data_IF_840562768797
#
_entry.id   IF_840562768797
#
_cell.length_a   1.000
_cell.length_b   1.000
_cell.length_c   1.000
_cell.angle_alpha   90.00
_cell.angle_beta   90.00
_cell.angle_gamma   90.00
#
_symmetry.space_group_name_H-M   'P 1'
#
loop_
_entity.id
_entity.type
_entity.pdbx_description
1 polymer ?
#
# COMPACT_ATOMS: atom_id res chain seq x y z
N UNK A 1 -40.68 -24.25 7.52
CA UNK A 1 -39.54 -23.08 7.21
C UNK A 1 -38.87 -22.73 6.30
N UNK A 2 -38.59 -21.45 5.74
CA UNK A 2 -38.17 -21.75 4.17
C UNK A 2 -36.61 -21.68 4.60
N UNK A 3 -36.19 -22.82 4.05
CA UNK A 3 -34.77 -23.38 3.20
C UNK A 3 -33.81 -22.70 2.12
N UNK A 4 -35.07 -21.48 1.45
CA UNK A 4 -34.23 -20.58 0.21
C UNK A 4 -32.82 -20.13 1.04
N UNK A 5 -32.05 -20.15 0.15
CA UNK A 5 -30.27 -19.45 0.98
C UNK A 5 -31.10 -18.14 -0.28
N UNK A 6 -31.11 -16.99 0.34
CA UNK A 6 -31.18 -16.12 -0.14
C UNK A 6 -30.48 -15.17 -1.10
N UNK A 7 -30.92 -14.41 -1.80
CA UNK A 7 -31.05 -14.35 -3.13
C UNK A 7 -28.96 -13.38 -3.32
N UNK A 8 -28.41 -15.12 -4.01
CA UNK A 8 -26.51 -14.77 -3.67
C UNK A 8 -25.95 -13.52 -4.93
N UNK A 9 -26.92 -13.44 -5.78
CA UNK A 9 -26.70 -12.24 -6.47
C UNK A 9 -27.44 -11.30 -6.13
N UNK A 10 -26.63 -9.87 -6.16
CA UNK A 10 -27.41 -8.97 -5.31
C UNK A 10 -27.32 -7.64 -7.02
N UNK A 11 -28.64 -7.51 -7.15
CA UNK A 11 -29.15 -7.08 -8.60
C UNK A 11 -28.49 -5.62 -8.55
N UNK A 12 -28.70 -4.58 -7.17
CA UNK A 12 -28.58 -3.13 -7.37
C UNK A 12 -27.29 -2.68 -5.98
N UNK A 13 -26.62 -2.30 -6.71
CA UNK A 13 -25.36 -1.78 -5.89
C UNK A 13 -26.06 -1.13 -4.61
N UNK A 14 -24.71 -1.22 -3.23
CA UNK A 14 -24.96 -0.36 -2.06
C UNK A 14 -25.41 1.23 -2.12
N UNK A 15 -26.76 1.43 -1.25
CA UNK A 15 -27.17 2.49 -1.34
C UNK A 15 -26.24 3.50 -0.60
N UNK A 16 -25.45 3.05 0.51
CA UNK A 16 -24.60 4.35 0.79
C UNK A 16 -23.33 3.93 0.72
N UNK A 17 -22.68 4.10 -0.40
CA UNK A 17 -21.13 4.36 -0.68
C UNK A 17 -20.44 4.94 0.06
N UNK A 18 -19.35 4.54 0.38
CA UNK A 18 -18.45 6.15 1.14
C UNK A 18 -17.65 6.77 0.00
N UNK A 19 -18.15 8.45 0.11
CA UNK A 19 -18.07 9.04 -0.58
C UNK A 19 -15.91 9.07 -0.62
N UNK A 20 -15.79 9.36 0.33
CA UNK A 20 -14.26 9.22 0.56
C UNK A 20 -13.87 8.13 1.16
N UNK A 21 -12.40 7.87 0.68
CA UNK A 21 -11.62 6.73 1.47
C UNK A 21 -11.05 7.54 3.02
N UNK A 22 -11.37 5.95 4.08
CA UNK A 22 -10.69 6.48 5.56
C UNK A 22 -9.19 7.11 5.31
N UNK A 23 -9.25 8.24 6.17
CA UNK A 23 -8.18 8.87 6.69
C UNK A 23 -8.04 8.60 7.96
N UNK A 24 -6.62 7.64 8.60
CA UNK A 24 -6.35 8.30 10.27
C UNK A 24 -6.21 9.61 10.75
N UNK A 25 -5.68 10.22 9.72
CA UNK A 25 -5.08 11.58 10.37
C UNK A 25 -6.29 13.04 10.46
N UNK A 26 -7.54 12.12 9.58
CA UNK A 26 -8.38 13.50 9.50
C UNK A 26 -9.02 14.10 10.80
N UNK A 27 -9.23 13.72 11.62
CA UNK A 27 -9.86 14.16 13.27
C UNK A 27 -8.77 13.60 14.37
N UNK A 28 -8.20 13.01 14.53
CA UNK A 28 -7.04 12.55 15.31
C UNK A 28 -5.53 12.85 14.74
N UNK A 29 -5.02 13.59 15.17
CA UNK A 29 -3.64 14.13 14.79
C UNK A 29 -2.63 14.02 16.02
N UNK A 30 -3.34 13.10 16.92
CA UNK A 30 -2.59 12.91 18.00
C UNK A 30 -0.80 12.15 17.89
N UNK A 31 0.41 12.47 18.73
CA UNK A 31 1.41 12.11 18.54
C UNK A 31 1.83 10.77 18.17
N UNK A 32 0.76 9.79 19.20
CA UNK A 32 0.50 8.69 19.40
C UNK A 32 -0.13 7.73 17.65
N UNK A 33 -0.85 8.62 16.72
CA UNK A 33 -1.64 8.46 15.35
C UNK A 33 -0.39 8.55 14.43
N UNK A 34 0.72 9.60 14.66
CA UNK A 34 1.79 10.43 13.69
C UNK A 34 2.53 8.87 13.87
N UNK A 35 3.22 8.53 14.71
CA UNK A 35 3.99 7.54 15.19
C UNK A 35 3.60 6.01 14.49
N UNK A 36 2.31 6.02 14.83
CA UNK A 36 1.58 4.71 14.10
C UNK A 36 1.80 4.44 12.72
N UNK A 37 1.48 5.57 11.87
CA UNK A 37 1.59 5.82 10.82
C UNK A 37 2.46 5.60 10.24
N UNK A 38 4.00 6.07 10.96
CA UNK A 38 5.16 6.16 10.63
C UNK A 38 5.70 4.97 10.60
N UNK A 39 5.35 3.56 11.20
CA UNK A 39 5.94 2.13 11.24
C UNK A 39 5.60 1.89 9.80
N UNK A 40 6.96 1.54 9.76
CA UNK A 40 7.15 0.57 8.25
C UNK A 40 7.04 -0.99 8.70
N UNK A 41 6.80 -1.83 7.60
CA UNK A 41 6.51 -3.12 8.52
C UNK A 41 7.39 -3.90 7.03
N UNK A 42 8.68 -4.38 8.08
CA UNK A 42 9.47 -5.11 7.82
C UNK A 42 9.66 -7.05 7.90
N UNK A 43 10.14 -7.86 7.45
CA UNK A 43 10.40 -8.63 8.12
C UNK A 43 9.11 -9.93 7.71
N UNK A 44 8.10 -9.34 6.95
CA UNK A 44 7.03 -10.52 7.07
C UNK A 44 6.63 -10.77 5.60
N UNK A 45 6.34 -11.81 5.07
CA UNK A 45 5.38 -12.22 4.16
C UNK A 45 4.53 -10.97 3.52
N UNK A 46 4.23 -11.33 2.18
CA UNK A 46 2.99 -9.79 1.87
C UNK A 46 1.98 -9.75 2.21
N UNK A 47 1.18 -11.31 2.43
CA UNK A 47 -0.24 -11.55 3.28
C UNK A 47 -0.07 -11.04 4.96
N UNK A 48 1.32 -10.84 5.33
CA UNK A 48 0.95 -10.46 6.34
C UNK A 48 1.54 -8.59 6.86
N UNK A 49 2.10 -8.33 5.60
CA UNK A 49 2.26 -7.23 5.81
C UNK A 49 1.17 -6.27 5.07
N UNK A 50 0.49 -6.93 4.21
CA UNK A 50 -1.03 -6.33 4.35
C UNK A 50 -2.16 -5.97 5.08
N UNK A 51 -2.48 -7.52 6.03
CA UNK A 51 -2.89 -7.01 7.08
C UNK A 51 -2.73 -6.08 8.48
N UNK A 52 -0.92 -6.05 8.84
CA UNK A 52 -0.66 -4.79 9.80
C UNK A 52 -0.79 -3.58 8.98
N UNK A 53 -0.61 -3.34 7.99
CA UNK A 53 -0.68 -2.06 6.88
C UNK A 53 -2.26 -1.75 7.18
N UNK A 54 -3.24 -2.69 6.75
CA UNK A 54 -4.70 -2.60 7.17
C UNK A 54 -5.04 -2.09 8.75
N UNK A 55 -4.03 -2.68 9.72
CA UNK A 55 -4.57 -2.31 10.97
C UNK A 55 -3.84 -0.94 11.56
N UNK A 56 -2.90 -0.58 10.95
CA UNK A 56 -2.40 0.84 11.23
C UNK A 56 -3.34 1.87 10.10
N UNK A 57 -3.35 1.64 8.85
CA UNK A 57 -4.53 2.02 8.26
C UNK A 57 -6.10 2.64 8.93
N UNK A 58 -6.67 1.67 9.59
CA UNK A 58 -7.73 1.77 10.18
C UNK A 58 -7.94 1.71 11.92
N UNK A 59 -6.93 2.23 12.74
CA UNK A 59 -6.61 2.59 14.04
C UNK A 59 -6.77 1.32 14.62
N UNK A 60 -6.46 0.19 13.97
CA UNK A 60 -7.00 -1.27 14.85
C UNK A 60 -5.52 -1.82 15.22
N UNK A 61 -4.10 -0.67 14.95
CA UNK A 61 -2.97 -1.53 15.53
C UNK A 61 -2.33 -1.24 16.91
N UNK A 62 -2.40 -2.37 17.86
CA UNK A 62 -1.93 -2.00 19.27
C UNK A 62 -0.38 -2.03 19.22
N UNK A 63 0.29 -1.30 19.79
CA UNK A 63 1.64 -1.48 20.58
C UNK A 63 1.95 -2.68 21.30
N UNK A 64 3.19 -3.08 21.51
CA UNK A 64 3.47 -4.34 22.71
C UNK A 64 3.66 -2.70 23.99
N UNK A 65 2.91 -2.92 25.31
CA UNK A 65 3.79 -2.54 26.35
C UNK A 65 5.57 -2.93 26.67
N UNK A 66 5.40 -3.80 26.52
CA UNK A 66 6.72 -4.72 26.88
C UNK A 66 7.32 -6.00 25.59
N UNK A 67 8.50 -6.40 25.40
CA UNK A 67 8.93 -7.15 24.49
C UNK A 67 8.26 -8.55 24.66
N UNK A 68 8.02 -9.28 23.74
CA UNK A 68 7.60 -10.73 23.62
C UNK A 68 8.53 -11.63 23.45
N UNK A 69 8.46 -12.63 24.32
CA UNK A 69 9.03 -13.69 24.12
C UNK A 69 9.09 -14.34 22.10
N UNK A 70 10.10 -14.65 21.89
CA UNK A 70 10.12 -15.06 20.54
C UNK A 70 10.02 -16.83 20.62
N UNK A 71 8.89 -17.16 19.75
CA UNK A 71 8.72 -18.80 19.70
C UNK A 71 10.49 -19.52 18.88
N UNK A 72 10.84 -18.56 18.18
CA UNK A 72 12.22 -19.45 18.23
C UNK A 72 13.51 -19.65 18.54
N UNK A 73 13.83 -18.80 19.78
CA UNK A 73 14.78 -18.61 20.76
C UNK A 73 14.76 -18.36 22.22
N UNK A 74 13.16 -18.61 22.54
CA UNK A 74 12.34 -17.95 23.53
C UNK A 74 12.95 -16.87 24.46
N UNK A 75 13.52 -16.04 24.21
CA UNK A 75 13.74 -15.03 24.84
C UNK A 75 13.09 -13.75 24.59
N UNK A 76 12.64 -12.92 25.83
CA UNK A 76 11.97 -11.69 25.30
C UNK A 76 12.83 -10.75 24.29
N UNK A 77 12.58 -11.06 23.39
CA UNK A 77 13.37 -10.49 22.28
C UNK A 77 12.82 -9.43 21.42
N UNK A 78 10.75 -9.56 21.21
CA UNK A 78 10.68 -9.32 19.90
C UNK A 78 9.88 -7.70 20.66
N UNK A 79 10.45 -6.80 20.00
CA UNK A 79 10.16 -5.41 20.09
C UNK A 79 9.20 -4.97 19.19
N UNK A 80 8.69 -5.75 18.15
CA UNK A 80 7.69 -5.06 17.20
C UNK A 80 6.22 -5.75 17.50
N UNK A 81 5.19 -5.03 17.29
CA UNK A 81 4.00 -5.96 17.48
C UNK A 81 3.33 -6.67 16.41
N UNK A 82 2.37 -7.38 16.81
CA UNK A 82 2.36 -8.73 15.95
C UNK A 82 3.00 -9.50 15.20
N UNK A 83 4.59 -9.69 15.65
CA UNK A 83 5.55 -10.51 15.45
C UNK A 83 5.92 -11.51 16.33
N UNK A 84 6.22 -12.61 16.29
CA UNK A 84 5.70 -13.89 17.13
C UNK A 84 7.55 -14.50 16.69
N UNK A 85 8.58 -13.88 16.00
CA UNK A 85 9.71 -13.83 15.61
C UNK A 85 11.06 -12.98 15.75
N UNK A 86 11.55 -13.04 16.65
CA UNK A 86 12.60 -11.60 16.68
C UNK A 86 13.38 -11.60 15.68
N UNK A 87 13.84 -10.45 15.51
CA UNK A 87 14.27 -9.96 14.23
C UNK A 87 15.86 -10.84 13.77
N UNK A 88 16.35 -11.52 14.96
CA UNK A 88 17.83 -12.44 14.56
C UNK A 88 17.48 -13.33 14.18
N UNK A 89 16.37 -14.07 14.54
CA UNK A 89 15.96 -15.44 13.99
C UNK A 89 15.54 -15.47 12.58
N UNK A 90 14.75 -14.41 12.44
CA UNK A 90 14.29 -13.64 11.04
C UNK A 90 15.39 -13.87 9.99
N UNK A 91 16.75 -13.28 10.08
CA UNK A 91 17.38 -13.34 9.48
C UNK A 91 18.54 -14.71 9.06
N UNK A 92 18.39 -15.20 10.63
CA UNK A 92 18.68 -16.67 10.65
C UNK A 92 18.07 -17.48 9.65
N UNK A 93 17.11 -17.69 10.04
CA UNK A 93 16.02 -18.80 9.54
C UNK A 93 15.57 -18.49 8.10
N UNK A 94 15.39 -17.19 7.42
CA UNK A 94 14.92 -16.69 6.70
C UNK A 94 13.57 -17.21 6.46
N UNK A 95 12.52 -16.90 7.58
CA UNK A 95 11.56 -16.81 8.11
C UNK A 95 10.29 -15.49 8.47
N UNK A 96 9.12 -15.63 8.04
CA UNK A 96 8.55 -14.25 7.97
C UNK A 96 7.96 -14.04 9.87
N UNK A 97 8.73 -13.22 10.39
CA UNK A 97 8.12 -12.71 11.97
C UNK A 97 6.88 -12.97 12.36
N UNK A 98 5.73 -13.05 11.06
CA UNK A 98 4.45 -13.29 11.96
C UNK A 98 4.31 -14.15 11.73
N UNK A 99 3.74 -15.29 10.75
CA UNK A 99 3.45 -16.79 10.29
C UNK A 99 4.39 -17.50 10.53
N UNK A 100 5.84 -17.04 10.55
CA UNK A 100 7.03 -18.46 10.57
C UNK A 100 6.82 -19.14 9.48
N UNK A 101 6.14 -18.71 8.52
CA UNK A 101 6.45 -19.58 6.76
C UNK A 101 7.78 -19.24 6.00
N UNK A 102 8.06 -19.64 4.95
CA UNK A 102 9.29 -19.45 4.39
C UNK A 102 8.82 -18.31 3.24
N UNK A 103 7.43 -17.86 3.13
CA UNK A 103 6.76 -17.35 2.01
C UNK A 103 7.61 -15.77 1.73
N UNK A 104 8.30 -15.72 1.30
CA UNK A 104 8.77 -14.11 1.33
C UNK A 104 8.26 -13.73 -0.20
N UNK A 105 8.87 -14.77 -0.98
CA UNK A 105 7.80 -14.65 -2.47
C UNK A 105 6.82 -15.10 -2.84
N UNK A 106 5.76 -14.48 -2.62
CA UNK A 106 4.69 -14.71 -3.36
C UNK A 106 4.36 -13.46 -4.18
N UNK A 107 4.90 -12.93 -5.27
CA UNK A 107 4.28 -11.76 -6.27
C UNK A 107 3.79 -12.50 -7.22
N UNK A 108 2.36 -12.04 -7.25
CA UNK A 108 1.59 -11.72 -8.77
C UNK A 108 2.59 -11.02 -8.94
N UNK A 109 3.16 -11.43 -10.48
CA UNK A 109 3.29 -10.23 -11.88
C UNK A 109 2.50 -9.24 -12.05
N UNK A 110 3.04 -8.46 -11.76
CA UNK A 110 1.83 -7.25 -12.47
C UNK A 110 3.21 -6.55 -13.10
N UNK A 111 3.59 -6.82 -14.20
CA UNK A 111 4.27 -6.52 -15.68
C UNK A 111 4.22 -4.85 -15.38
N UNK A 112 5.16 -4.05 -15.42
CA UNK A 112 4.90 -2.95 -15.81
C UNK A 112 5.32 -2.55 -17.08
N UNK A 113 4.77 -2.07 -17.84
CA UNK A 113 5.29 -1.68 -19.54
C UNK A 113 6.01 -0.96 -19.43
N UNK A 114 7.00 -1.11 -20.22
CA UNK A 114 8.44 0.17 -20.20
C UNK A 114 8.15 0.42 -21.60
N UNK A 115 7.74 1.92 -21.98
CA UNK A 115 7.68 2.27 -23.38
C UNK A 115 7.73 3.61 -22.80
N UNK A 116 8.71 4.26 -22.91
CA UNK A 116 9.64 5.15 -23.12
C UNK A 116 9.85 6.88 -23.25
N UNK A 117 10.66 7.60 -23.06
CA UNK A 117 10.80 8.79 -22.79
C UNK A 117 11.17 8.78 -24.43
N UNK A 118 11.27 9.73 -25.38
CA UNK A 118 11.48 10.85 -25.85
C UNK A 118 11.11 12.42 -25.78
N UNK A 119 12.27 13.04 -25.76
CA UNK A 119 11.90 14.48 -25.39
C UNK A 119 13.11 14.92 -26.67
N UNK A 120 12.20 15.97 -27.26
CA UNK A 120 12.74 17.25 -28.30
C UNK A 120 12.20 18.57 -27.97
N UNK A 121 13.25 19.21 -27.50
CA UNK A 121 12.86 20.96 -27.27
C UNK A 121 14.61 21.51 -27.90
N UNK A 122 13.92 22.04 -28.85
CA UNK A 122 14.70 22.33 -29.78
C UNK A 122 13.76 23.48 -30.43
N UNK A 123 13.47 25.35 -30.37
CA UNK A 123 14.19 26.30 -30.53
C UNK A 123 14.95 26.67 -31.54
N UNK A 124 14.24 27.64 -31.56
CA UNK A 124 14.57 29.13 -32.71
C UNK A 124 15.34 28.77 -34.02
N UNK A 125 14.74 30.00 -34.82
CA UNK A 125 15.45 30.11 -36.56
C UNK A 125 14.52 30.25 -37.09
N UNK A 126 13.67 32.02 -37.57
CA UNK A 126 14.42 32.43 -38.77
C UNK A 126 14.62 31.67 -39.94
N UNK A 127 14.45 32.46 -41.34
CA UNK A 127 13.56 33.83 -41.71
C UNK A 127 13.90 33.51 -43.44
N UNK A 128 12.63 34.28 -44.39
CA UNK A 128 12.03 34.75 -44.46
C UNK A 128 11.20 35.02 -46.04
N UNK A 129 10.17 35.92 -45.80
CA UNK A 129 9.82 36.50 -47.69
C UNK A 129 9.23 35.34 -48.72
N UNK A 130 8.33 35.02 -49.35
CA UNK A 130 7.26 36.81 -49.77
C UNK A 130 6.35 35.78 -50.25
N UNK A 131 5.29 36.80 -50.72
CA UNK A 131 4.35 36.98 -51.97
C UNK A 131 3.06 37.41 -51.81
N UNK A 132 3.08 38.40 -52.73
CA UNK A 132 1.36 39.05 -52.79
C UNK A 132 -0.23 38.16 -53.70
N UNK A 133 -1.16 38.00 -53.65
CA UNK A 133 -1.65 39.57 -54.08
C UNK A 133 -3.47 39.29 -54.13
N UNK A 134 -4.08 40.24 -53.96
CA UNK A 134 -5.60 40.66 -54.30
C UNK A 134 -7.13 39.76 -54.06
N UNK A 135 -8.38 40.28 -53.85
CA UNK A 135 -8.46 41.48 -53.86
C UNK A 135 -10.08 41.74 -53.59
N UNK A 136 -10.71 43.09 -53.39
CA UNK A 136 -11.37 43.73 -53.77
C UNK A 136 -12.91 42.91 -54.09
N UNK A 137 -14.06 43.36 -53.30
CA UNK A 137 -14.78 44.04 -52.80
C UNK A 137 -15.87 44.00 -52.27
N UNK A 138 -16.95 44.65 -51.86
CA UNK A 138 -16.65 46.19 -51.23
C UNK A 138 -17.14 45.82 -49.53
#
# INVERSE_FOLDING_TARGET
MSSQRGNVSRTRPQKHKNSRVFKNNLHDKSKKTQIINSITVTDTCNRCKAIIEWKIKYKKYKQLKSAKTCIKCSNKTVKQSYHTICGLCVKNLKVCAKCGTNDFNNNNSTSLPKEEDECSNQDSGLSDEDSECGSDSS
#
